data_IF_706149932582
#
_entry.id   IF_706149932582
#
_cell.length_a   1.000
_cell.length_b   1.000
_cell.length_c   1.000
_cell.angle_alpha   90.00
_cell.angle_beta   90.00
_cell.angle_gamma   90.00
#
_symmetry.space_group_name_H-M   'P 1'
#
loop_
_entity.id
_entity.type
_entity.pdbx_description
1 polymer ?
#
# COMPACT_ATOMS: atom_id res chain seq x y z
N UNK A 1 23.74 -17.51 26.22
CA UNK A 1 23.49 -16.93 24.97
C UNK A 1 22.14 -16.35 25.35
N UNK A 2 21.88 -14.57 25.47
CA UNK A 2 20.36 -14.34 26.22
C UNK A 2 19.69 -15.08 25.09
N UNK A 3 18.56 -15.59 25.52
CA UNK A 3 17.32 -16.01 25.05
C UNK A 3 16.93 -15.23 23.86
N UNK A 4 16.86 -15.38 22.53
CA UNK A 4 16.60 -14.99 21.48
C UNK A 4 14.85 -15.38 21.19
N UNK A 5 14.25 -14.09 21.81
CA UNK A 5 13.17 -14.05 22.16
C UNK A 5 12.20 -13.81 21.19
N UNK A 6 11.55 -14.44 20.78
CA UNK A 6 10.43 -14.65 19.62
C UNK A 6 9.28 -14.22 20.28
N UNK A 7 8.23 -13.05 19.31
CA UNK A 7 7.18 -13.63 19.53
C UNK A 7 6.47 -14.68 18.65
N UNK A 8 4.57 -15.20 19.10
CA UNK A 8 4.26 -16.51 18.51
C UNK A 8 4.14 -15.66 17.19
N UNK A 9 4.63 -16.86 16.16
CA UNK A 9 4.62 -17.03 14.96
C UNK A 9 5.70 -16.12 14.07
N UNK A 10 6.42 -15.60 14.98
CA UNK A 10 8.02 -14.95 14.26
C UNK A 10 8.70 -16.07 13.47
N UNK A 11 8.91 -15.53 12.67
CA UNK A 11 9.84 -16.50 11.62
C UNK A 11 11.53 -16.02 11.56
N UNK A 12 12.20 -16.92 11.88
CA UNK A 12 13.54 -16.45 11.65
C UNK A 12 14.26 -16.33 10.56
N UNK A 13 14.99 -15.31 9.94
CA UNK A 13 15.39 -15.27 8.54
C UNK A 13 16.16 -16.34 8.15
N UNK A 14 17.19 -17.11 9.21
CA UNK A 14 17.85 -18.12 9.11
C UNK A 14 17.18 -19.73 8.68
N UNK A 15 15.87 -19.51 9.21
CA UNK A 15 15.00 -20.69 8.76
C UNK A 15 14.57 -20.64 7.39
N UNK A 16 14.07 -19.65 6.79
CA UNK A 16 14.29 -19.00 5.54
C UNK A 16 14.91 -19.06 4.68
N UNK A 17 16.16 -18.22 4.97
CA UNK A 17 17.23 -18.30 3.70
C UNK A 17 18.78 -18.84 4.34
N UNK A 18 19.25 -19.26 3.39
CA UNK A 18 21.03 -19.67 3.66
C UNK A 18 21.79 -18.93 2.77
N UNK A 19 23.24 -18.47 3.22
CA UNK A 19 24.12 -18.07 2.60
C UNK A 19 24.53 -18.57 0.93
N UNK A 20 24.45 -17.78 0.30
CA UNK A 20 24.44 -18.29 -1.17
C UNK A 20 26.02 -18.31 -2.02
N UNK A 21 26.45 -19.33 -2.07
CA UNK A 21 27.84 -19.82 -3.15
C UNK A 21 28.68 -18.23 -3.23
N UNK A 22 28.15 -16.98 -3.41
CA UNK A 22 28.79 -16.21 -4.23
C UNK A 22 28.56 -15.22 -3.09
N UNK A 23 28.47 -15.41 -1.57
CA UNK A 23 27.86 -14.38 -0.76
C UNK A 23 26.27 -13.85 -1.12
N UNK A 24 25.63 -13.40 -0.06
CA UNK A 24 24.26 -12.75 0.05
C UNK A 24 23.60 -13.89 0.12
N UNK A 25 21.97 -13.39 0.86
CA UNK A 25 21.20 -14.59 0.97
C UNK A 25 20.06 -15.04 -0.09
N UNK A 26 20.20 -16.33 -0.16
CA UNK A 26 19.52 -17.09 -0.76
C UNK A 26 18.40 -18.35 0.11
N UNK A 27 16.97 -17.95 -0.45
CA UNK A 27 15.80 -18.96 -0.19
C UNK A 27 16.39 -20.48 -0.32
N UNK A 28 16.47 -21.13 0.95
CA UNK A 28 16.46 -22.53 1.29
C UNK A 28 15.56 -23.29 0.41
N UNK A 29 14.29 -22.77 -0.03
CA UNK A 29 12.76 -23.25 -0.46
C UNK A 29 12.58 -22.26 -1.64
N UNK A 30 11.98 -22.55 -2.61
CA UNK A 30 11.18 -21.86 -3.15
C UNK A 30 9.90 -21.64 -2.95
N UNK A 31 9.63 -20.61 -2.32
CA UNK A 31 8.10 -20.42 -1.54
C UNK A 31 6.97 -20.02 -2.51
N UNK A 32 5.58 -20.35 -3.20
CA UNK A 32 4.87 -19.81 -4.17
C UNK A 32 4.43 -18.19 -4.14
N UNK A 33 4.87 -18.52 -5.36
CA UNK A 33 4.46 -16.68 -4.98
C UNK A 33 3.00 -16.68 -5.17
N UNK A 34 2.34 -15.69 -4.37
CA UNK A 34 0.81 -15.48 -4.27
C UNK A 34 0.20 -14.20 -5.21
N UNK A 35 1.08 -13.28 -5.01
CA UNK A 35 1.07 -11.88 -5.53
C UNK A 35 2.52 -11.50 -6.31
N UNK A 36 2.85 -11.88 -7.31
CA UNK A 36 3.73 -10.96 -8.46
C UNK A 36 3.66 -9.51 -8.50
N UNK A 37 4.05 -8.77 -7.90
CA UNK A 37 4.28 -6.86 -8.14
C UNK A 37 5.07 -6.58 -9.63
N UNK A 38 4.02 -5.93 -10.55
CA UNK A 38 4.27 -5.02 -11.67
C UNK A 38 4.77 -3.68 -11.04
N UNK A 39 5.02 -3.36 -9.44
CA UNK A 39 5.62 -2.32 -9.32
C UNK A 39 5.51 -2.17 -7.42
N UNK A 40 7.41 -2.25 -7.40
CA UNK A 40 7.48 -1.64 -6.06
C UNK A 40 7.65 -2.58 -4.56
N UNK A 41 6.65 -3.07 -4.04
CA UNK A 41 6.08 -4.14 -2.95
C UNK A 41 7.04 -5.65 -2.47
N UNK A 42 7.78 -5.62 -3.51
CA UNK A 42 8.48 -7.20 -3.46
C UNK A 42 7.24 -8.08 -3.71
N UNK A 43 7.73 -9.07 -4.15
CA UNK A 43 6.56 -10.17 -4.00
C UNK A 43 6.11 -10.99 -2.88
N UNK A 44 5.12 -11.30 -2.75
CA UNK A 44 4.39 -11.50 -1.68
C UNK A 44 4.15 -13.31 -2.12
N UNK A 45 4.72 -14.03 -0.42
CA UNK A 45 4.64 -15.62 -0.86
C UNK A 45 3.67 -16.35 -0.13
N UNK A 46 3.52 -17.59 0.09
CA UNK A 46 2.62 -18.32 0.12
C UNK A 46 3.53 -19.22 1.65
N UNK A 47 3.88 -19.22 2.90
CA UNK A 47 4.59 -19.70 3.92
C UNK A 47 3.47 -20.63 4.51
N UNK A 48 3.35 -21.99 5.08
CA UNK A 48 2.52 -22.75 6.24
C UNK A 48 1.30 -22.08 6.71
N UNK A 49 0.52 -21.19 5.01
CA UNK A 49 -0.62 -21.22 5.03
C UNK A 49 -0.84 -19.70 5.53
N UNK A 50 0.35 -18.74 5.31
CA UNK A 50 0.22 -17.47 5.97
C UNK A 50 0.87 -16.18 4.49
N UNK A 51 0.80 -15.17 4.44
CA UNK A 51 0.62 -14.76 3.09
C UNK A 51 2.63 -14.10 4.13
N UNK A 52 3.62 -13.77 3.29
CA UNK A 52 5.00 -13.46 3.95
C UNK A 52 5.44 -12.19 2.82
N UNK A 53 5.78 -10.84 3.44
CA UNK A 53 6.79 -9.63 2.58
C UNK A 53 8.15 -9.94 3.43
N UNK A 54 8.79 -9.90 2.69
CA UNK A 54 10.20 -10.05 2.65
C UNK A 54 10.56 -8.42 2.53
N UNK A 55 12.19 -8.17 3.49
CA UNK A 55 12.21 -6.76 2.72
C UNK A 55 11.89 -6.04 3.41
N UNK A 56 11.02 -5.89 4.93
CA UNK A 56 10.34 -4.82 4.74
C UNK A 56 11.17 -4.46 5.96
N UNK A 57 11.18 -2.52 5.59
CA UNK A 57 11.73 -1.62 6.94
C UNK A 57 10.95 -1.96 8.20
N UNK A 58 12.43 -1.19 9.24
CA UNK A 58 11.41 -0.98 10.38
C UNK A 58 10.14 -0.57 10.92
N UNK A 59 10.23 0.74 9.84
CA UNK A 59 9.39 1.65 9.84
C UNK A 59 7.50 1.84 9.07
N UNK A 60 7.76 0.71 7.78
CA UNK A 60 7.00 -0.01 7.56
C UNK A 60 5.75 -0.88 8.57
N UNK A 61 6.62 -1.89 9.27
CA UNK A 61 6.30 -2.57 10.40
C UNK A 61 5.33 -1.57 11.29
N UNK A 62 6.08 -0.68 11.60
CA UNK A 62 5.49 0.39 12.93
C UNK A 62 4.13 0.96 12.34
N UNK A 63 4.21 1.50 10.58
CA UNK A 63 3.08 2.18 10.01
C UNK A 63 1.60 1.08 9.91
N UNK A 64 2.35 -0.05 9.32
CA UNK A 64 1.31 -1.39 9.61
C UNK A 64 0.69 -1.92 11.70
N UNK A 65 1.85 -1.97 12.03
CA UNK A 65 0.88 -1.87 13.60
C UNK A 65 0.29 -0.74 14.32
N UNK A 66 0.45 0.50 13.68
CA UNK A 66 -0.29 1.58 13.70
C UNK A 66 -1.62 1.82 13.45
N UNK A 67 -1.87 1.35 12.01
CA UNK A 67 -2.90 1.10 11.77
C UNK A 67 -4.32 0.41 11.72
N UNK A 68 -3.70 -0.45 12.93
CA UNK A 68 -4.31 -1.21 13.64
C UNK A 68 -5.23 -1.98 12.93
N UNK A 69 -7.16 -2.13 12.96
CA UNK A 69 -7.91 -2.76 12.28
C UNK A 69 -8.01 -2.44 10.78
N UNK A 70 -7.54 -1.56 10.10
CA UNK A 70 -7.81 -1.11 8.82
C UNK A 70 -6.13 -1.75 7.86
N UNK A 71 -5.45 -2.04 8.78
CA UNK A 71 -4.33 -3.02 8.03
C UNK A 71 -4.55 -4.90 7.50
N UNK A 72 -4.17 -5.34 6.75
CA UNK A 72 -4.42 -6.81 6.64
C UNK A 72 -3.80 -7.37 7.96
N UNK A 73 -4.57 -8.11 8.70
CA UNK A 73 -3.90 -9.04 10.21
C UNK A 73 -2.10 -9.36 9.86
N UNK A 74 -1.53 -8.87 10.51
CA UNK A 74 -0.18 -9.19 10.83
C UNK A 74 -0.37 -10.05 11.93
N UNK A 75 0.58 -11.61 11.82
CA UNK A 75 0.50 -12.81 12.79
C UNK A 75 1.64 -12.77 13.10
N UNK A 76 2.84 -11.96 12.60
CA UNK A 76 4.38 -12.28 13.14
C UNK A 76 5.14 -11.29 12.22
N UNK A 77 6.14 -11.70 12.25
CA UNK A 77 7.25 -10.96 11.82
C UNK A 77 8.72 -11.91 11.02
N UNK A 78 9.07 -11.73 10.20
CA UNK A 78 10.39 -11.97 9.68
C UNK A 78 11.53 -11.89 10.99
N UNK A 79 12.37 -12.13 11.69
CA UNK A 79 13.33 -11.98 12.60
C UNK A 79 14.65 -12.02 11.83
N UNK A 80 15.64 -11.32 12.08
CA UNK A 80 17.12 -11.61 11.63
C UNK A 80 17.71 -10.48 13.01
N UNK A 81 18.55 -11.71 13.01
CA UNK A 81 19.78 -10.90 14.11
C UNK A 81 20.71 -10.58 13.48
N UNK A 82 21.42 -9.50 14.55
CA UNK A 82 22.61 -8.54 13.72
C UNK A 82 23.74 -9.64 14.12
N UNK A 83 24.91 -9.57 13.02
CA UNK A 83 26.32 -10.10 13.31
C UNK A 83 26.82 -9.09 14.75
N UNK A 84 26.99 -9.76 15.40
CA UNK A 84 27.93 -8.94 16.59
C UNK A 84 27.75 -9.66 18.03
N UNK A 85 28.18 -9.51 18.89
CA UNK A 85 27.86 -9.62 20.80
C UNK A 85 26.82 -9.64 20.99
N UNK A 86 25.84 -8.45 20.60
CA UNK A 86 24.67 -7.76 20.85
C UNK A 86 23.66 -8.37 20.44
N UNK A 87 23.78 -8.94 18.95
CA UNK A 87 22.39 -10.28 18.43
C UNK A 87 21.49 -9.20 18.19
N UNK A 88 20.97 -7.83 17.76
CA UNK A 88 19.83 -7.56 17.87
C UNK A 88 18.95 -8.25 17.24
N UNK A 89 17.66 -8.08 17.46
CA UNK A 89 16.99 -8.56 16.48
C UNK A 89 16.38 -7.39 15.52
N UNK A 90 16.31 -7.44 14.15
CA UNK A 90 15.36 -6.50 13.37
C UNK A 90 14.38 -7.43 12.42
N UNK A 91 13.25 -6.55 12.87
CA UNK A 91 11.92 -7.48 11.58
C UNK A 91 12.28 -6.87 10.64
N UNK A 92 12.55 -7.75 9.50
CA UNK A 92 12.84 -7.93 8.27
C UNK A 92 11.65 -8.39 7.19
N UNK A 93 10.47 -8.79 7.86
CA UNK A 93 9.11 -9.49 6.68
C UNK A 93 8.26 -9.32 7.76
N UNK A 94 6.99 -9.29 7.09
CA UNK A 94 5.63 -9.33 7.87
C UNK A 94 5.03 -10.91 7.93
N UNK A 95 4.41 -11.15 8.47
CA UNK A 95 3.80 -12.66 8.77
C UNK A 95 2.46 -12.13 8.18
N UNK A 96 1.63 -12.54 7.29
CA UNK A 96 -0.10 -11.96 7.32
C UNK A 96 -0.80 -12.95 7.22
N UNK A 97 -2.11 -12.55 7.54
CA UNK A 97 -3.31 -13.42 6.69
C UNK A 97 -3.03 -13.14 5.67
N UNK A 98 -3.56 -14.77 4.91
CA UNK A 98 -3.70 -14.64 3.07
C UNK A 98 -4.89 -14.17 3.19
N UNK A 99 -4.94 -13.45 2.11
CA UNK A 99 -6.14 -11.76 1.42
C UNK A 99 -5.45 -12.27 0.27
N UNK A 100 -7.01 -11.43 -0.68
CA UNK A 100 -6.78 -11.16 -2.04
C UNK A 100 -6.86 -10.19 -2.50
N UNK A 101 -6.12 -9.75 -3.36
CA UNK A 101 -6.23 -8.37 -3.89
C UNK A 101 -7.65 -8.03 -4.25
N UNK A 102 -7.97 -6.58 -3.99
CA UNK A 102 -9.19 -6.26 -4.53
C UNK A 102 -9.73 -5.66 -5.76
N UNK A 103 -8.51 -5.95 -6.36
CA UNK A 103 -9.10 -5.23 -8.17
C UNK A 103 -9.09 -6.54 -8.78
N UNK A 104 -8.59 -8.16 -8.35
CA UNK A 104 -8.64 -9.22 -9.28
C UNK A 104 -10.72 -9.31 -8.71
N UNK A 105 -11.16 -9.07 -7.77
CA UNK A 105 -12.46 -9.47 -7.13
C UNK A 105 -12.92 -8.33 -7.97
N UNK A 106 -12.73 -7.40 -7.76
CA UNK A 106 -13.57 -6.29 -8.16
C UNK A 106 -14.12 -6.54 -10.18
N UNK A 107 -12.86 -6.75 -10.54
CA UNK A 107 -13.02 -7.13 -12.37
C UNK A 107 -14.72 -7.65 -12.90
N UNK A 108 -14.99 -8.74 -12.00
CA UNK A 108 -15.82 -9.94 -11.98
C UNK A 108 -17.29 -9.79 -11.58
N UNK A 109 -16.95 -8.14 -10.29
CA UNK A 109 -18.62 -7.95 -9.70
C UNK A 109 -19.12 -6.99 -10.43
N UNK A 110 -20.24 -8.27 -9.97
CA UNK A 110 -21.55 -6.74 -10.45
C UNK A 110 -21.45 -5.26 -9.87
N UNK A 111 -22.77 -4.52 -10.44
CA UNK A 111 -23.20 -3.62 -9.49
C UNK A 111 -23.24 -3.20 -8.24
N UNK A 112 -24.31 -4.19 -7.85
CA UNK A 112 -24.48 -4.42 -6.59
C UNK A 112 -22.65 -4.23 -5.25
N UNK A 113 -22.45 -5.23 -5.85
CA UNK A 113 -20.50 -5.56 -5.40
C UNK A 113 -19.77 -4.79 -5.42
N UNK A 114 -19.94 -3.83 -6.57
CA UNK A 114 -19.09 -2.33 -6.71
C UNK A 114 -19.38 -1.35 -5.83
N UNK A 115 -20.65 -1.35 -5.18
CA UNK A 115 -21.26 -0.62 -4.68
C UNK A 115 -20.97 -0.77 -3.17
N UNK A 116 -21.27 -1.93 -2.83
CA UNK A 116 -20.38 -2.63 -1.38
C UNK A 116 -18.92 -2.60 -1.11
N UNK A 117 -18.13 -2.60 -2.17
CA UNK A 117 -16.64 -2.57 -2.39
C UNK A 117 -16.29 -1.15 -2.05
N UNK A 118 -17.33 -0.06 -2.66
CA UNK A 118 -16.59 1.35 -3.05
C UNK A 118 -16.83 1.84 -1.51
N UNK A 119 -18.53 1.58 -0.71
CA UNK A 119 -18.50 1.78 0.79
C UNK A 119 -17.46 1.35 1.91
N UNK A 120 -16.64 -0.43 1.55
CA UNK A 120 -16.03 -0.32 2.40
C UNK A 120 -14.77 -0.09 2.31
N UNK A 121 -14.31 0.63 0.76
CA UNK A 121 -12.26 1.46 0.43
C UNK A 121 -12.97 2.76 1.51
N UNK A 122 -14.17 3.34 1.00
CA UNK A 122 -14.40 5.01 1.92
C UNK A 122 -14.45 4.45 3.30
N UNK A 123 -14.95 3.63 3.96
CA UNK A 123 -14.77 3.49 5.50
C UNK A 123 -13.99 2.89 5.98
N UNK A 124 -12.87 2.33 5.22
CA UNK A 124 -11.70 1.96 5.97
C UNK A 124 -11.03 3.06 5.72
N UNK A 125 -10.43 3.66 4.68
CA UNK A 125 -9.78 4.85 4.58
C UNK A 125 -10.26 6.04 5.37
N UNK A 126 -11.68 6.65 5.80
CA UNK A 126 -12.05 7.36 6.51
C UNK A 126 -11.89 6.81 8.19
N UNK A 127 -11.72 5.59 8.54
CA UNK A 127 -11.25 4.98 9.74
C UNK A 127 -9.66 5.03 10.14
N UNK A 128 -9.00 5.07 9.27
CA UNK A 128 -8.07 5.14 9.09
C UNK A 128 -7.26 6.42 9.52
N UNK A 129 -8.03 7.51 9.10
CA UNK A 129 -7.84 8.99 9.27
C UNK A 129 -8.55 9.06 10.62
N UNK A 130 -9.46 8.87 10.46
CA UNK A 130 -10.13 9.50 12.37
C UNK A 130 -9.93 8.62 12.81
N UNK A 131 -9.68 7.03 13.35
CA UNK A 131 -9.57 6.79 14.81
C UNK A 131 -8.10 6.58 14.87
N UNK A 132 -7.01 6.67 13.42
CA UNK A 132 -6.12 6.08 13.85
C UNK A 132 -4.92 7.19 13.70
N UNK A 133 -5.41 8.23 13.15
CA UNK A 133 -4.64 9.76 12.49
C UNK A 133 -3.95 8.86 12.20
N UNK A 134 -3.92 8.12 10.81
CA UNK A 134 -2.85 7.78 10.14
C UNK A 134 -3.11 8.58 8.41
N UNK A 135 -2.29 8.45 7.90
CA UNK A 135 -2.03 9.15 6.21
C UNK A 135 -1.97 7.55 5.84
N UNK A 136 -2.07 6.84 4.93
CA UNK A 136 -2.05 6.16 3.79
C UNK A 136 -0.61 6.24 2.77
N UNK A 137 -0.44 7.51 2.10
CA UNK A 137 -0.15 7.89 1.40
C UNK A 137 0.04 7.21 0.18
N UNK A 138 -0.19 6.29 -0.10
CA UNK A 138 -0.45 5.51 -1.59
C UNK A 138 -1.44 4.30 -1.56
N UNK A 139 -2.96 5.04 -1.43
CA UNK A 139 -3.96 4.38 -1.45
C UNK A 139 -3.84 4.36 -3.19
N UNK A 140 -4.40 2.73 -3.69
CA UNK A 140 -4.63 2.25 -5.11
C UNK A 140 -5.13 0.83 -4.65
N UNK A 141 -6.26 0.39 -5.60
CA UNK A 141 -6.72 -0.58 -5.94
C UNK A 141 -5.38 -2.09 -5.11
N UNK A 142 -4.23 -1.41 -5.48
CA UNK A 142 -3.27 -2.46 -4.97
C UNK A 142 -3.01 -3.01 -4.08
N UNK A 143 -3.47 -1.70 -3.31
CA UNK A 143 -3.41 -1.80 -1.59
C UNK A 143 -4.83 -2.31 -0.93
N UNK A 144 -5.65 -2.48 -1.68
CA UNK A 144 -6.73 -3.29 -0.91
C UNK A 144 -6.73 -4.30 -1.00
N UNK A 145 -7.32 -5.24 0.17
CA UNK A 145 -7.18 -6.39 0.14
C UNK A 145 -8.86 -6.83 0.49
N UNK A 146 -9.35 -7.76 0.09
CA UNK A 146 -10.46 -8.76 0.68
C UNK A 146 -10.01 -9.79 1.55
N UNK A 147 -10.64 -9.87 2.84
CA UNK A 147 -9.56 -10.85 3.82
C UNK A 147 -10.90 -11.67 3.58
N UNK A 148 -10.62 -12.95 4.39
CA UNK A 148 -11.47 -14.19 4.99
C UNK A 148 -12.38 -14.00 5.42
N UNK A 149 -12.78 -12.83 6.09
CA UNK A 149 -13.60 -12.09 6.73
C UNK A 149 -14.65 -11.20 5.71
N UNK A 150 -14.34 -11.23 4.83
CA UNK A 150 -15.11 -10.27 3.59
C UNK A 150 -14.99 -9.12 3.82
N UNK A 151 -14.07 -8.55 4.68
CA UNK A 151 -13.68 -6.90 5.29
C UNK A 151 -12.74 -6.72 4.07
N UNK A 152 -12.87 -5.42 3.51
CA UNK A 152 -11.98 -4.56 3.18
C UNK A 152 -10.47 -4.07 3.64
N UNK A 153 -9.66 -4.78 3.67
CA UNK A 153 -8.51 -3.93 4.43
C UNK A 153 -7.34 -3.00 3.77
N UNK A 154 -6.62 -2.34 3.85
CA UNK A 154 -5.28 -1.91 3.87
C UNK A 154 -3.77 -2.86 3.64
N UNK A 155 -3.02 -2.70 2.66
CA UNK A 155 -1.45 -3.63 3.04
C UNK A 155 -0.66 -2.01 2.33
N UNK A 156 0.75 -2.44 2.62
CA UNK A 156 1.71 -1.61 1.82
C UNK A 156 1.86 -0.48 2.53
N UNK A 157 2.23 -0.14 3.64
CA UNK A 157 2.59 0.85 4.61
C UNK A 157 3.26 1.83 4.14
N UNK A 158 4.73 1.49 4.03
CA UNK A 158 5.66 1.97 3.03
C UNK A 158 5.69 3.68 3.02
N UNK A 159 4.23 4.07 2.68
CA UNK A 159 3.86 5.35 2.05
C UNK A 159 3.25 6.72 3.50
N UNK A 160 3.02 5.70 4.66
CA UNK A 160 2.42 5.77 5.47
C UNK A 160 3.56 7.03 6.48
N UNK A 161 1.88 8.02 7.33
CA UNK A 161 2.79 8.52 8.40
C UNK A 161 1.46 8.88 9.33
N UNK A 162 1.79 8.95 10.50
CA UNK A 162 0.69 10.10 11.96
C UNK A 162 0.68 10.91 11.36
N UNK A 163 -0.48 11.82 11.35
CA UNK A 163 -0.55 13.01 11.21
C UNK A 163 -0.29 13.73 12.11
N UNK A 164 0.17 13.54 12.94
CA UNK A 164 1.14 14.38 14.20
C UNK A 164 2.77 14.12 13.66
N UNK A 165 3.05 13.54 12.27
CA UNK A 165 4.52 14.08 12.44
C UNK A 165 5.01 14.85 11.28
N UNK A 166 5.83 15.78 11.92
CA UNK A 166 6.40 16.82 11.50
C UNK A 166 7.31 16.63 10.29
N UNK A 167 6.93 17.87 9.24
CA UNK A 167 7.64 17.80 8.31
C UNK A 167 8.58 17.99 7.98
N UNK A 168 9.85 18.17 9.24
CA UNK A 168 11.14 18.14 9.43
C UNK A 168 11.80 16.09 9.56
N UNK A 169 10.51 15.97 10.08
CA UNK A 169 10.59 13.94 10.34
C UNK A 169 10.73 13.48 8.92
N UNK A 170 9.85 13.82 8.17
CA UNK A 170 9.13 13.21 6.89
C UNK A 170 10.64 13.33 6.28
N UNK A 171 11.12 15.33 5.71
CA UNK A 171 12.15 14.98 5.22
C UNK A 171 13.35 14.67 5.33
N UNK A 172 13.77 14.04 6.73
CA UNK A 172 14.71 13.38 7.12
C UNK A 172 14.53 11.85 6.31
N UNK A 173 12.99 11.48 7.15
CA UNK A 173 13.43 9.93 5.54
C UNK A 173 13.32 9.99 4.71
N UNK A 174 13.15 11.07 3.56
CA UNK A 174 13.08 11.39 2.29
C UNK A 174 14.61 11.24 1.79
N UNK A 175 15.30 11.95 3.07
CA UNK A 175 16.75 12.45 2.55
C UNK A 175 17.45 10.80 2.81
N UNK A 176 16.75 10.17 3.41
CA UNK A 176 17.30 8.61 4.00
C UNK A 176 17.16 7.31 2.65
N UNK A 177 15.92 7.79 1.69
CA UNK A 177 15.44 6.92 0.67
C UNK A 177 14.40 6.22 0.75
N UNK A 178 13.64 6.74 2.36
CA UNK A 178 12.90 5.77 3.38
C UNK A 178 11.12 6.19 3.23
N UNK A 179 10.95 7.36 2.17
CA UNK A 179 10.02 7.94 1.80
C UNK A 179 9.44 7.77 0.33
N UNK A 180 9.58 6.67 -0.74
CA UNK A 180 9.83 7.11 -2.00
C UNK A 180 8.44 5.99 -2.53
N UNK A 181 7.61 5.46 -2.01
CA UNK A 181 6.43 4.99 -2.13
C UNK A 181 5.41 5.42 -2.57
N UNK A 182 5.60 6.14 -3.40
CA UNK A 182 3.66 6.39 -4.33
C UNK A 182 3.68 6.08 -5.73
N UNK A 183 2.44 6.06 -6.18
CA UNK A 183 2.19 5.80 -7.39
C UNK A 183 1.84 6.74 -8.45
N UNK A 184 2.46 7.45 -9.12
CA UNK A 184 1.90 8.68 -9.74
C UNK A 184 0.64 8.75 -10.41
N UNK A 185 0.14 7.46 -10.80
CA UNK A 185 -1.24 7.37 -11.72
C UNK A 185 -2.15 7.79 -10.20
N UNK A 186 -2.31 7.48 -9.21
CA UNK A 186 -3.14 8.38 -8.28
C UNK A 186 -3.03 9.28 -7.45
N UNK A 187 -1.78 10.06 -7.41
CA UNK A 187 -1.52 11.35 -7.19
C UNK A 187 -2.50 12.66 -7.51
N UNK A 188 -2.24 13.04 -6.39
CA UNK A 188 -3.29 14.86 -6.52
C UNK A 188 -1.56 15.66 -7.30
N UNK A 189 -1.54 15.18 -8.49
CA UNK A 189 -0.83 16.59 -9.01
C UNK A 189 -0.18 18.17 -9.08
N UNK A 190 -1.30 18.50 -8.15
CA UNK A 190 -0.89 19.58 -7.98
C UNK A 190 -0.06 19.38 -6.12
N UNK A 191 0.23 18.52 -5.55
CA UNK A 191 0.91 18.48 -4.77
C UNK A 191 2.25 18.09 -5.09
N UNK A 192 3.56 18.82 -4.35
CA UNK A 192 5.01 18.49 -4.66
C UNK A 192 4.91 17.35 -4.05
N UNK A 193 5.21 16.00 -4.63
CA UNK A 193 5.99 14.66 -4.16
C UNK A 193 6.67 14.98 -2.15
N UNK A 194 7.54 16.17 -2.71
CA UNK A 194 8.73 16.07 -1.87
C UNK A 194 7.94 16.60 -0.41
N UNK A 195 6.70 17.10 -0.31
CA UNK A 195 6.14 17.37 0.81
C UNK A 195 5.24 16.05 1.11
N UNK A 196 4.92 15.70 2.97
CA UNK A 196 4.05 14.74 3.79
C UNK A 196 3.68 14.65 3.03
N UNK A 197 2.10 13.66 2.85
CA UNK A 197 1.05 13.47 2.15
C UNK A 197 0.03 13.22 3.58
N UNK A 198 -1.13 14.06 2.90
CA UNK A 198 -2.36 14.26 3.74
C UNK A 198 -3.67 13.98 3.70
N UNK A 199 -4.21 13.86 4.08
CA UNK A 199 -5.55 13.16 4.51
C UNK A 199 -6.47 13.25 2.89
N UNK A 200 -6.54 14.56 2.48
CA UNK A 200 -7.17 15.07 0.99
C UNK A 200 -6.41 14.15 -0.30
N UNK A 201 -4.80 13.91 -0.13
CA UNK A 201 -4.45 13.05 -0.94
C UNK A 201 -4.55 11.29 -1.38
N UNK A 202 -4.96 11.20 -0.04
CA UNK A 202 -5.65 10.06 0.09
C UNK A 202 -6.88 9.52 -0.45
N UNK A 203 -7.81 10.85 0.15
CA UNK A 203 -9.33 10.78 -0.94
C UNK A 203 -9.33 11.32 -2.12
N UNK A 204 -8.46 12.14 -2.85
CA UNK A 204 -8.02 11.77 -4.10
C UNK A 204 -7.30 10.76 -4.99
N UNK A 205 -7.21 10.07 -4.25
CA UNK A 205 -6.30 8.74 -4.50
C UNK A 205 -7.19 7.95 -4.75
N UNK A 206 -8.39 7.86 -3.27
CA UNK A 206 -9.16 6.75 -3.49
C UNK A 206 -10.09 6.79 -4.44
N UNK A 207 -10.53 8.33 -5.22
CA UNK A 207 -11.19 8.76 -6.18
C UNK A 207 -10.75 8.44 -7.40
N UNK A 208 -9.69 7.83 -8.02
CA UNK A 208 -9.00 7.44 -8.58
C UNK A 208 -9.17 5.81 -8.56
N UNK A 209 -8.84 5.71 -7.40
CA UNK A 209 -9.36 3.88 -7.22
C UNK A 209 -10.80 3.55 -7.76
N UNK A 210 -11.60 4.42 -7.32
CA UNK A 210 -12.93 3.89 -7.48
C UNK A 210 -13.27 4.16 -9.27
N UNK A 211 -12.92 5.16 -9.86
CA UNK A 211 -12.99 5.45 -10.98
C UNK A 211 -12.19 4.17 -11.86
N UNK A 212 -11.14 3.57 -11.37
CA UNK A 212 -10.48 2.33 -12.00
C UNK A 212 -11.63 0.38 -11.63
N UNK A 213 -11.70 0.63 -10.28
CA UNK A 213 -13.06 -0.45 -10.15
C UNK A 213 -14.08 -0.28 -11.03
N UNK A 214 -14.27 1.15 -11.62
CA UNK A 214 -15.90 1.07 -11.91
C UNK A 214 -15.73 1.14 -13.84
N UNK A 215 -14.83 1.86 -13.90
CA UNK A 215 -13.97 2.06 -15.28
C UNK A 215 -13.81 0.68 -16.17
N UNK A 216 -13.23 -0.09 -15.42
CA UNK A 216 -12.44 -1.08 -15.76
C UNK A 216 -10.96 -1.08 -16.50
N UNK A 217 -10.20 0.53 -16.31
CA UNK A 217 -9.52 0.71 -17.13
C UNK A 217 -8.61 1.34 -16.07
N UNK A 218 -7.12 1.03 -16.73
CA UNK A 218 -6.16 2.05 -15.47
C UNK A 218 -6.00 2.98 -15.74
N UNK A 219 -5.70 4.35 -14.97
CA UNK A 219 -5.93 5.28 -14.78
C UNK A 219 -4.01 6.05 -15.51
N UNK A 220 -5.23 6.97 -16.62
CA UNK A 220 -3.67 7.48 -17.43
C UNK A 220 -2.96 6.35 -18.33
N UNK A 221 -3.43 4.87 -18.57
CA UNK A 221 -2.71 3.95 -19.27
C UNK A 221 -2.04 4.61 -20.35
N UNK A 222 -2.59 5.25 -21.50
CA UNK A 222 -1.86 6.23 -22.80
C UNK A 222 -0.87 6.53 -22.09
N UNK A 223 -0.58 7.51 -20.92
CA UNK A 223 0.47 8.04 -20.41
C UNK A 223 1.57 6.84 -20.00
N UNK A 224 1.45 5.48 -19.56
CA UNK A 224 2.51 4.53 -19.11
C UNK A 224 3.68 4.79 -19.99
N UNK A 225 5.02 5.10 -18.86
CA UNK A 225 5.81 4.85 -19.68
C UNK A 225 6.05 5.98 -20.46
N UNK A 226 6.02 7.67 -20.02
CA UNK A 226 6.44 8.56 -20.24
C UNK A 226 7.12 9.03 -19.68
N UNK A 227 8.00 9.85 -19.73
CA UNK A 227 8.83 10.66 -18.22
C UNK A 227 7.92 11.33 -17.35
N UNK A 228 8.51 11.44 -16.17
CA UNK A 228 7.72 11.97 -14.98
C UNK A 228 7.39 13.20 -14.88
N UNK A 229 7.86 13.74 -15.79
CA UNK A 229 7.65 15.36 -16.29
C UNK A 229 6.56 15.26 -17.27
N UNK A 230 5.97 14.77 -17.94
CA UNK A 230 5.01 14.52 -18.91
C UNK A 230 3.40 14.67 -17.88
N UNK A 231 3.73 13.40 -17.46
CA UNK A 231 2.73 13.07 -15.85
C UNK A 231 2.48 14.28 -14.96
N UNK A 232 3.69 14.82 -14.71
CA UNK A 232 3.48 16.20 -13.28
C UNK A 232 3.00 17.00 -14.31
N UNK A 233 3.10 17.45 -15.60
CA UNK A 233 2.64 18.37 -16.57
C UNK A 233 0.76 18.09 -16.62
N UNK A 234 0.60 17.32 -17.12
CA UNK A 234 -0.48 16.71 -17.50
C UNK A 234 -1.85 17.18 -16.01
N UNK A 235 -1.06 16.67 -14.56
CA UNK A 235 -1.88 16.79 -13.35
C UNK A 235 -2.28 18.02 -12.99
N UNK A 236 -0.84 18.80 -13.30
CA UNK A 236 -0.33 20.51 -12.90
C UNK A 236 -1.55 21.90 -13.84
N UNK A 237 -1.85 20.85 -15.16
CA UNK A 237 -2.55 21.69 -16.06
C UNK A 237 -4.46 21.12 -15.50
N UNK A 238 -4.43 20.52 -14.45
CA UNK A 238 -6.21 19.83 -13.66
C UNK A 238 -6.45 18.78 -14.56
N UNK A 239 -6.03 18.53 -15.46
CA UNK A 239 -6.23 17.09 -16.41
C UNK A 239 -6.62 16.19 -15.16
N UNK A 240 -7.55 15.00 -15.36
CA UNK A 240 -7.52 13.59 -14.42
C UNK A 240 -8.76 12.84 -15.40
N UNK A 241 -9.00 11.51 -15.30
CA UNK A 241 -9.52 10.87 -16.14
C UNK A 241 -10.50 10.87 -16.51
N UNK A 242 -11.08 10.28 -17.09
CA UNK A 242 -12.53 10.57 -18.11
C UNK A 242 -13.23 10.14 -16.81
N UNK A 243 -14.44 10.66 -16.29
CA UNK A 243 -15.39 10.60 -15.86
C UNK A 243 -16.90 9.97 -16.75
N UNK A 244 -17.04 10.07 -17.52
CA UNK A 244 -17.62 9.74 -18.39
C UNK A 244 -17.65 8.02 -18.63
N UNK A 245 -16.56 7.35 -18.07
CA UNK A 245 -16.29 5.98 -18.21
C UNK A 245 -17.42 5.12 -17.05
N UNK A 246 -17.56 5.98 -15.95
CA UNK A 246 -17.95 5.60 -14.51
C UNK A 246 -19.48 5.55 -15.14
N UNK A 247 -20.38 4.45 -15.72
CA UNK A 247 -21.70 4.86 -15.59
C UNK A 247 -22.52 5.12 -14.87
N UNK A 248 -22.45 5.05 -13.40
CA UNK A 248 -23.44 4.58 -12.43
C UNK A 248 -23.30 6.72 -11.78
N UNK A 249 -24.22 7.17 -11.90
CA UNK A 249 -24.14 8.62 -11.95
C UNK A 249 -24.01 9.02 -10.45
N UNK A 250 -24.32 8.38 -9.27
CA UNK A 250 -24.14 8.66 -7.70
C UNK A 250 -22.22 8.80 -7.74
N UNK A 251 -21.85 7.56 -8.02
CA UNK A 251 -20.25 7.19 -8.09
C UNK A 251 -19.69 8.19 -9.19
N UNK A 252 -19.97 8.78 -10.07
CA UNK A 252 -19.62 9.59 -10.89
C UNK A 252 -19.59 10.89 -10.29
N UNK A 253 -20.86 11.62 -9.35
CA UNK A 253 -20.59 12.59 -8.96
C UNK A 253 -19.70 12.56 -7.49
N UNK A 254 -19.58 11.60 -7.22
CA UNK A 254 -18.92 11.79 -5.82
C UNK A 254 -16.98 11.67 -6.38
N UNK A 255 -17.30 10.86 -6.93
CA UNK A 255 -15.76 10.99 -7.75
C UNK A 255 -15.01 12.75 -7.97
N UNK A 256 -15.87 12.82 -8.70
CA UNK A 256 -15.99 14.25 -9.48
C UNK A 256 -16.21 15.19 -8.31
N UNK A 257 -17.00 15.23 -7.64
CA UNK A 257 -16.17 16.38 -5.80
C UNK A 257 -15.04 15.87 -5.18
N UNK A 258 -14.70 14.82 -5.23
CA UNK A 258 -13.36 14.75 -3.92
C UNK A 258 -12.70 15.26 -5.17
N UNK A 259 -12.22 15.19 -6.92
CA UNK A 259 -11.07 15.21 -7.97
C UNK A 259 -10.98 16.74 -7.86
N UNK A 260 -12.42 17.54 -8.02
CA UNK A 260 -12.69 19.07 -8.11
C UNK A 260 -11.91 19.62 -6.33
N UNK A 261 -12.41 19.33 -5.81
CA UNK A 261 -11.82 20.07 -3.74
C UNK A 261 -9.89 19.49 -3.90
N UNK A 262 -9.09 18.32 -4.84
CA UNK A 262 -8.13 18.09 -5.00
C UNK A 262 -7.51 19.00 -6.34
N UNK A 263 -8.37 20.03 -6.86
CA UNK A 263 -8.17 21.01 -7.71
C UNK A 263 -8.21 20.30 -9.25
N UNK A 264 -8.51 19.35 -10.17
CA UNK A 264 -8.68 18.70 -11.02
C UNK A 264 -10.06 19.44 -11.61
N UNK A 265 -10.12 19.45 -12.90
CA UNK A 265 -11.12 20.17 -13.88
C UNK A 265 -11.66 19.02 -14.52
N UNK A 266 -12.94 18.85 -13.68
CA UNK A 266 -13.71 17.62 -14.43
C UNK A 266 -15.31 18.34 -13.78
#
# INVERSE_FOLDING_TARGET
>A
MPERKLEPNDILWDDLYEEGPRGGDRPKEAHPVICERFMRCGPIYEYKGFAIKYFVEEREVEMTALAGDCSVKVHGHIVKFDVGPDQKPRKVGLVMEVAKPLLDYAKNADESEKHRIKAEMIAVVERLHTKYNMVHGDIKPQNFLICKDNKIRLCDFEGSRPESESAETWEGLEELGLNRAYTENYMNGKRNQFVPPTREDDWYALAISIWEIYSGKMPFEDMNGVSEDKMTLHHQSGQTVDLTEVKDIETREWIRGILRKGGASV
#
